data_IF_758952194081
#
_entry.id   IF_758952194081
#
_cell.length_a   1.000
_cell.length_b   1.000
_cell.length_c   1.000
_cell.angle_alpha   90.00
_cell.angle_beta   90.00
_cell.angle_gamma   90.00
#
_symmetry.space_group_name_H-M   'P 1'
#
loop_
_entity.id
_entity.type
_entity.pdbx_description
1 polymer ?
#
# COMPACT_ATOMS: atom_id res chain seq x y z
N UNK A 1 -20.56 27.59 -67.95
CA UNK A 1 -22.11 28.75 -67.35
C UNK A 1 -22.45 27.30 -67.05
N UNK A 2 -22.70 27.61 -65.58
CA UNK A 2 -23.91 27.07 -64.25
C UNK A 2 -24.12 25.68 -64.16
N UNK A 3 -24.14 24.82 -63.43
CA UNK A 3 -25.17 24.62 -61.96
C UNK A 3 -26.34 23.63 -62.96
N UNK A 4 -26.69 22.37 -62.14
CA UNK A 4 -26.90 21.82 -60.84
C UNK A 4 -26.77 20.37 -60.46
N UNK A 5 -26.95 19.75 -60.01
CA UNK A 5 -26.97 18.42 -59.75
C UNK A 5 -28.46 18.21 -58.90
N UNK A 6 -29.45 17.25 -59.50
CA UNK A 6 -30.23 16.41 -59.23
C UNK A 6 -30.27 15.15 -58.26
N UNK A 7 -30.58 14.65 -57.28
CA UNK A 7 -30.22 13.48 -56.57
C UNK A 7 -31.28 12.12 -56.73
N UNK A 8 -31.42 11.11 -56.95
CA UNK A 8 -32.01 10.08 -56.20
C UNK A 8 -31.09 8.57 -55.78
N UNK A 9 -31.59 9.02 -54.07
CA UNK A 9 -30.79 8.09 -53.79
C UNK A 9 -31.65 6.96 -53.34
N UNK A 10 -31.46 5.79 -53.43
CA UNK A 10 -31.94 4.32 -52.62
C UNK A 10 -30.70 3.04 -53.12
N UNK A 11 -30.04 3.18 -51.95
CA UNK A 11 -28.82 2.29 -52.13
C UNK A 11 -28.21 1.62 -50.86
N UNK A 12 -28.35 0.47 -50.33
CA UNK A 12 -28.52 -0.16 -49.12
C UNK A 12 -27.05 0.04 -48.86
N UNK A 13 -26.51 0.49 -47.69
CA UNK A 13 -24.97 0.54 -47.22
C UNK A 13 -25.41 -0.83 -45.65
N UNK A 14 -24.86 -1.91 -45.93
CA UNK A 14 -24.59 -2.30 -45.05
C UNK A 14 -22.62 -1.99 -44.35
N UNK A 15 -22.64 -1.79 -42.92
CA UNK A 15 -21.83 -0.92 -42.86
C UNK A 15 -21.04 -1.84 -41.38
N UNK A 16 -20.41 -2.64 -41.82
CA UNK A 16 -19.47 -3.81 -41.10
C UNK A 16 -18.65 -2.83 -40.44
N UNK A 17 -19.11 -3.08 -39.20
CA UNK A 17 -18.77 -2.11 -37.89
C UNK A 17 -17.51 -3.36 -37.35
N UNK A 18 -15.91 -2.91 -37.67
CA UNK A 18 -14.96 -3.23 -37.48
C UNK A 18 -15.13 -2.67 -35.86
N UNK A 19 -14.66 -3.87 -34.71
CA UNK A 19 -14.42 -3.70 -33.34
C UNK A 19 -13.11 -3.55 -33.24
N UNK A 20 -12.40 -2.00 -33.30
CA UNK A 20 -11.12 -1.75 -32.46
C UNK A 20 -11.37 -2.29 -31.18
N UNK A 21 -10.58 -3.54 -30.92
CA UNK A 21 -10.44 -3.74 -29.29
C UNK A 21 -9.18 -3.04 -29.13
N UNK A 22 -9.14 -2.41 -28.41
CA UNK A 22 -8.43 -1.00 -27.04
C UNK A 22 -7.74 -2.01 -26.44
N UNK A 23 -6.41 -2.65 -26.62
CA UNK A 23 -6.18 -2.98 -25.39
C UNK A 23 -5.98 -2.21 -24.16
N UNK A 24 -6.60 -2.28 -23.07
CA UNK A 24 -6.42 -1.54 -21.50
C UNK A 24 -5.22 -1.50 -21.48
N UNK A 25 -4.52 -0.76 -21.33
CA UNK A 25 -3.00 -0.68 -20.55
C UNK A 25 -3.52 -1.67 -18.88
N UNK A 26 -3.15 -2.66 -18.79
CA UNK A 26 -3.59 -3.57 -17.49
C UNK A 26 -2.70 -2.55 -16.22
N UNK A 27 -3.51 -1.89 -15.65
CA UNK A 27 -2.71 -1.38 -13.99
C UNK A 27 -1.92 -2.46 -13.28
N UNK A 28 -1.01 -2.79 -13.14
CA UNK A 28 -0.49 -3.57 -12.82
C UNK A 28 -0.78 -3.06 -11.54
N UNK A 29 -1.37 -3.73 -10.53
CA UNK A 29 -1.83 -3.56 -9.38
C UNK A 29 -0.79 -4.70 -8.40
N UNK A 30 0.08 -3.33 -7.92
CA UNK A 30 1.46 -3.84 -6.71
C UNK A 30 0.68 -4.58 -5.81
N UNK A 31 0.87 -5.82 -5.63
CA UNK A 31 0.25 -6.69 -4.50
C UNK A 31 0.78 -6.17 -3.48
N UNK A 32 -0.22 -6.37 -2.62
CA UNK A 32 0.47 -6.01 -0.86
C UNK A 32 1.42 -6.93 -0.58
N UNK A 33 2.61 -6.22 -0.14
CA UNK A 33 3.83 -7.49 1.00
C UNK A 33 3.16 -7.18 1.64
N UNK A 34 3.53 -8.61 2.43
CA UNK A 34 3.40 -9.45 3.46
C UNK A 34 4.68 -9.49 4.02
N UNK A 35 4.36 -9.10 5.48
CA UNK A 35 5.30 -8.76 6.34
C UNK A 35 5.12 -9.44 7.65
N UNK A 36 6.25 -10.06 8.23
CA UNK A 36 5.51 -11.08 9.33
C UNK A 36 6.70 -10.04 10.29
N UNK A 37 5.56 -9.67 11.44
CA UNK A 37 6.51 -9.25 12.83
C UNK A 37 6.26 -9.67 14.05
N UNK A 38 6.58 -9.71 14.71
CA UNK A 38 5.95 -10.72 16.07
C UNK A 38 5.01 -12.20 16.02
N UNK A 39 5.28 -12.57 15.00
CA UNK A 39 4.23 -13.57 14.56
C UNK A 39 2.89 -13.67 14.27
N UNK A 40 3.07 -12.39 13.28
CA UNK A 40 1.84 -11.40 13.04
C UNK A 40 1.95 -11.10 11.30
N UNK A 41 1.15 -11.49 10.66
CA UNK A 41 1.68 -11.31 9.00
C UNK A 41 0.75 -9.47 8.96
N UNK A 42 1.69 -8.41 8.00
CA UNK A 42 1.47 -7.34 8.17
C UNK A 42 1.14 -6.50 6.55
N UNK A 43 0.37 -6.04 6.32
CA UNK A 43 0.41 -5.58 4.82
C UNK A 43 1.13 -4.19 4.79
N UNK A 44 1.67 -4.24 4.06
CA UNK A 44 2.77 -2.35 3.61
C UNK A 44 1.42 -1.69 2.82
N UNK A 45 1.38 -0.71 2.97
CA UNK A 45 1.05 0.34 2.21
C UNK A 45 2.18 1.79 2.63
N UNK A 46 2.37 2.44 1.15
CA UNK A 46 3.22 3.41 1.52
C UNK A 46 2.22 4.76 1.15
N UNK A 47 2.54 5.90 1.76
CA UNK A 47 2.94 7.66 0.72
C UNK A 47 3.95 8.41 1.55
N UNK A 48 3.64 9.31 0.92
CA UNK A 48 4.24 10.78 1.05
C UNK A 48 5.04 11.10 2.00
N UNK A 49 4.37 10.03 3.62
CA UNK A 49 4.94 10.28 4.38
C UNK A 49 6.08 9.11 5.12
N UNK A 50 5.84 7.92 4.56
CA UNK A 50 6.45 7.03 4.99
C UNK A 50 5.02 5.52 5.15
N UNK A 51 6.00 5.01 5.64
CA UNK A 51 5.16 3.52 5.44
C UNK A 51 3.98 3.19 6.59
N UNK A 52 3.21 2.36 6.24
CA UNK A 52 2.31 2.11 7.10
C UNK A 52 1.91 0.17 7.07
N UNK A 53 2.14 -0.15 8.02
CA UNK A 53 2.09 -1.90 8.26
C UNK A 53 0.62 -1.97 8.93
N UNK A 54 0.04 -2.38 7.89
CA UNK A 54 -1.39 -2.99 8.87
C UNK A 54 -1.63 -4.65 9.25
N UNK A 55 -1.81 -4.99 10.48
CA UNK A 55 -1.98 -6.58 10.66
C UNK A 55 -3.24 -6.85 9.71
N UNK A 56 -2.88 -8.06 9.33
CA UNK A 56 -3.80 -8.82 7.98
C UNK A 56 -5.26 -9.21 9.15
N UNK A 57 -4.53 -10.24 10.60
CA UNK A 57 -5.32 -10.31 11.31
C UNK A 57 -5.37 -9.80 12.93
N UNK A 58 -6.56 -9.72 13.94
CA UNK A 58 -6.23 -8.96 15.01
C UNK A 58 -5.23 -9.29 15.61
N UNK A 59 -4.38 -8.59 16.35
CA UNK A 59 -3.47 -8.82 17.31
C UNK A 59 -4.17 -9.09 18.97
N UNK A 60 -3.86 -9.96 19.60
CA UNK A 60 -4.61 -9.98 21.18
C UNK A 60 -3.58 -9.57 22.18
N UNK A 61 -3.56 -8.95 23.24
CA UNK A 61 -3.21 -8.63 24.21
C UNK A 61 -3.63 -7.94 25.47
N UNK A 62 -3.16 -8.04 26.53
CA UNK A 62 -3.14 -8.03 27.96
C UNK A 62 -2.64 -5.94 27.95
N UNK A 63 -3.71 -5.13 28.34
CA UNK A 63 -3.07 -3.69 28.82
C UNK A 63 -2.62 -3.81 30.26
N UNK A 64 -1.96 -2.53 30.74
CA UNK A 64 -1.89 -2.92 32.34
C UNK A 64 -2.60 -2.97 32.94
N UNK A 65 -4.15 -3.06 33.30
CA UNK A 65 -4.70 -3.24 33.72
C UNK A 65 -5.44 -4.60 33.62
N UNK A 66 -4.66 -5.41 33.04
CA UNK A 66 -5.48 -7.13 32.40
C UNK A 66 -6.53 -6.77 31.61
N UNK A 67 -6.45 -5.88 31.64
CA UNK A 67 -8.02 -5.58 29.78
C UNK A 67 -7.09 -6.67 28.96
N UNK A 68 -8.10 -7.51 28.41
CA UNK A 68 -8.06 -8.00 27.28
C UNK A 68 -8.96 -7.19 26.14
N UNK A 69 -7.83 -7.47 25.02
CA UNK A 69 -7.73 -6.85 23.84
C UNK A 69 -7.64 -7.36 22.59
N UNK A 70 -8.48 -7.34 21.43
CA UNK A 70 -8.18 -8.31 20.26
C UNK A 70 -8.79 -7.13 18.98
N UNK A 71 -7.87 -6.32 18.40
CA UNK A 71 -7.87 -5.24 17.49
C UNK A 71 -7.15 -5.61 16.40
N UNK A 72 -7.10 -5.40 15.00
CA UNK A 72 -6.22 -4.56 14.14
C UNK A 72 -5.57 -3.34 14.83
N UNK A 73 -4.30 -3.72 14.15
CA UNK A 73 -3.32 -2.78 15.10
C UNK A 73 -2.75 -2.06 13.22
N UNK A 74 -2.59 -0.56 13.11
CA UNK A 74 -1.90 0.24 12.64
C UNK A 74 -0.55 0.55 13.15
N UNK A 75 0.87 0.18 12.64
CA UNK A 75 2.00 0.56 12.88
C UNK A 75 2.20 1.77 11.60
N UNK A 76 2.61 3.04 11.77
CA UNK A 76 3.13 4.46 11.08
C UNK A 76 4.32 4.60 11.43
N UNK A 77 5.15 4.33 10.26
CA UNK A 77 6.37 4.43 10.70
C UNK A 77 6.95 5.77 9.95
N UNK A 78 7.36 7.21 10.13
CA UNK A 78 7.53 8.28 9.38
C UNK A 78 8.85 8.38 8.61
N UNK A 79 9.05 9.25 8.01
CA UNK A 79 10.46 9.91 7.03
C UNK A 79 11.35 10.11 8.56
N UNK A 80 10.86 10.77 9.17
CA UNK A 80 11.71 11.21 11.08
C UNK A 80 11.88 10.68 12.00
N UNK A 81 11.71 9.14 11.20
CA UNK A 81 12.67 7.56 12.52
C UNK A 81 11.26 8.14 13.72
N UNK A 82 9.84 8.61 13.48
CA UNK A 82 9.17 8.52 14.17
C UNK A 82 8.00 7.33 13.68
N UNK A 83 7.77 6.63 15.12
CA UNK A 83 6.53 5.38 14.88
C UNK A 83 5.50 5.46 15.89
N UNK A 84 4.69 5.03 15.44
CA UNK A 84 3.28 5.38 15.95
C UNK A 84 2.21 3.69 16.01
N UNK A 85 1.22 3.78 17.20
CA UNK A 85 0.49 3.26 16.75
C UNK A 85 -1.12 3.65 17.75
N UNK A 86 -2.41 3.33 17.56
CA UNK A 86 -3.32 4.05 18.76
C UNK A 86 -3.21 2.61 20.00
N UNK A 87 -2.77 1.94 19.90
CA UNK A 87 -3.08 0.80 20.46
C UNK A 87 -1.45 1.13 21.34
N UNK A 88 -0.28 1.02 21.12
CA UNK A 88 0.87 0.97 21.58
C UNK A 88 1.59 2.39 21.91
N UNK A 89 1.07 2.89 21.69
CA UNK A 89 1.95 4.95 21.74
C UNK A 89 3.07 4.93 20.66
N UNK A 90 3.28 6.39 21.20
CA UNK A 90 4.19 6.40 19.77
C UNK A 90 5.78 5.90 20.37
N UNK A 91 7.05 5.85 19.48
CA UNK A 91 8.44 5.88 19.71
C UNK A 91 9.26 6.46 18.25
N UNK A 92 10.04 4.98 18.20
CA UNK A 92 11.16 5.55 17.15
C UNK A 92 10.96 4.36 15.91
N UNK A 93 11.58 4.28 15.39
CA UNK A 93 12.19 3.28 14.35
C UNK A 93 13.20 2.94 13.51
N UNK A 94 13.84 2.42 13.00
CA UNK A 94 15.04 2.26 12.12
C UNK A 94 15.12 0.99 12.21
N UNK A 95 16.30 0.84 10.57
CA UNK A 95 16.82 -0.18 10.54
C UNK A 95 17.84 -0.95 10.93
N UNK A 96 18.03 -2.34 11.50
CA UNK A 96 18.62 -2.89 11.91
C UNK A 96 18.85 -4.29 11.32
N UNK A 97 20.49 -4.41 11.19
CA UNK A 97 20.95 -5.64 11.08
C UNK A 97 20.01 -6.80 10.07
N UNK A 98 19.57 -6.44 8.70
CA UNK A 98 18.55 -6.84 7.68
C UNK A 98 17.24 -7.23 8.21
N UNK A 99 16.61 -6.18 8.96
CA UNK A 99 15.53 -5.89 9.19
C UNK A 99 15.17 -4.61 9.67
N UNK A 100 13.78 -4.03 10.10
CA UNK A 100 13.45 -2.73 10.65
C UNK A 100 13.08 -3.45 12.03
N UNK A 101 12.88 -2.21 12.79
CA UNK A 101 12.07 -2.02 14.37
C UNK A 101 11.35 -1.06 14.56
N UNK A 102 10.38 -1.22 15.32
CA UNK A 102 9.90 -0.07 15.80
C UNK A 102 9.80 -0.34 17.55
N UNK A 103 9.95 0.98 18.02
CA UNK A 103 10.32 0.50 19.67
C UNK A 103 9.03 1.95 20.17
N UNK A 104 7.88 1.28 20.26
CA UNK A 104 7.19 2.01 21.18
C UNK A 104 6.99 1.59 22.54
N UNK A 105 6.28 3.06 23.12
CA UNK A 105 6.30 2.92 24.83
C UNK A 105 5.52 1.85 25.30
N UNK A 106 4.43 0.99 24.65
CA UNK A 106 4.47 -0.42 25.57
C UNK A 106 4.59 -1.48 24.71
N UNK A 107 5.44 -1.49 23.24
CA UNK A 107 5.49 -2.54 22.40
C UNK A 107 6.71 -2.61 22.05
N UNK A 108 7.86 -3.43 21.61
CA UNK A 108 8.83 -3.16 20.49
C UNK A 108 7.92 -4.26 19.41
N UNK A 109 8.11 -3.96 18.12
CA UNK A 109 7.99 -4.66 17.00
C UNK A 109 8.84 -5.00 15.82
N UNK A 110 9.55 -6.35 15.98
CA UNK A 110 10.45 -6.29 15.14
C UNK A 110 10.17 -6.83 13.50
N UNK A 111 10.89 -6.79 12.70
CA UNK A 111 10.87 -7.59 11.29
C UNK A 111 12.12 -8.19 10.84
N UNK A 112 11.88 -9.00 11.48
CA UNK A 112 13.88 -9.63 10.93
C UNK A 112 13.68 -10.14 9.46
N UNK A 113 15.10 -9.87 8.65
CA UNK A 113 15.26 -9.81 7.80
C UNK A 113 14.28 -9.91 6.26
N UNK A 114 13.67 -8.64 6.58
CA UNK A 114 12.82 -8.09 5.84
C UNK A 114 13.05 -6.38 5.42
N UNK A 115 12.89 -6.14 4.10
CA UNK A 115 13.05 -5.10 3.33
C UNK A 115 11.63 -4.39 3.54
N UNK A 116 11.96 -3.05 3.81
CA UNK A 116 10.39 -2.30 3.18
C UNK A 116 10.56 -1.64 2.12
N UNK A 117 9.51 -2.22 1.27
CA UNK A 117 9.48 -1.82 -0.39
C UNK A 117 8.22 -1.01 -0.73
N UNK A 118 8.30 -0.24 -1.16
CA UNK A 118 7.11 1.00 -1.90
C UNK A 118 7.74 1.16 -3.48
N UNK A 119 6.84 0.52 -4.20
CA UNK A 119 6.84 1.64 -5.90
C UNK A 119 6.60 2.96 -5.82
N UNK A 120 7.24 3.64 -6.54
CA UNK A 120 7.50 5.04 -6.36
C UNK A 120 8.31 5.83 -5.09
N UNK A 121 9.48 6.46 -4.93
CA UNK A 121 10.01 6.98 -4.25
C UNK A 121 10.61 5.78 -2.80
N UNK A 122 11.77 5.27 -3.70
CA UNK A 122 12.52 4.98 -2.58
C UNK A 122 12.63 6.31 -1.34
N UNK A 123 11.71 5.70 -0.12
CA UNK A 123 11.86 6.67 0.86
C UNK A 123 13.46 6.56 1.72
N UNK A 124 14.33 8.02 1.92
CA UNK A 124 15.65 7.52 1.83
C UNK A 124 15.89 6.87 3.01
N UNK A 125 16.30 6.31 2.85
CA UNK A 125 17.50 5.19 4.32
C UNK A 125 17.99 5.79 5.32
N UNK A 126 16.99 6.75 5.90
CA UNK A 126 17.83 7.84 7.12
C UNK A 126 17.77 6.87 8.77
N UNK A 127 16.84 6.51 8.44
CA UNK A 127 16.35 5.46 9.95
C UNK A 127 17.05 3.87 10.04
N UNK A 128 18.60 4.69 10.59
CA UNK A 128 19.72 3.96 11.54
C UNK A 128 19.61 3.71 13.03
N UNK A 129 19.49 2.37 13.16
CA UNK A 129 19.83 2.28 14.37
C UNK A 129 21.21 1.80 14.60
#
# INVERSE_FOLDING_TARGET
MREQIKWRNAGVFVLLASLCVIPAPGLAQDAPTDYVGENHVWVLNCNSHGYKLKSKYPLSWYDENYRYHEKRVTLYMGKTCDASTVSFGKGTWCWANGGFVADLVKRRIGFPRQELICDAQSLPMKCRC
#
